data_IF_439258354351
#
_entry.id   IF_439258354351
#
_cell.length_a   1.000
_cell.length_b   1.000
_cell.length_c   1.000
_cell.angle_alpha   90.00
_cell.angle_beta   90.00
_cell.angle_gamma   90.00
#
_symmetry.space_group_name_H-M   'P 1'
#
loop_
_entity.id
_entity.type
_entity.pdbx_description
1 polymer ?
#
# COMPACT_ATOMS: atom_id res chain seq x y z
N UNK A 1 -19.66 -13.00 7.17
CA UNK A 1 -20.26 -12.75 7.97
C UNK A 1 -21.46 -11.35 7.08
N UNK A 2 -22.68 -11.54 7.42
CA UNK A 2 -23.47 -10.24 6.82
C UNK A 2 -22.96 -9.28 8.29
N UNK A 3 -22.43 -8.06 6.88
CA UNK A 3 -22.16 -6.90 8.30
C UNK A 3 -23.86 -6.28 8.30
N UNK A 4 -23.64 -5.33 9.83
CA UNK A 4 -24.36 -4.92 9.79
C UNK A 4 -24.08 -3.04 9.72
N UNK A 5 -24.80 -2.74 9.06
CA UNK A 5 -24.48 -1.09 8.53
C UNK A 5 -25.31 -0.09 8.98
N UNK A 6 -24.66 0.71 9.36
CA UNK A 6 -25.77 2.07 10.04
C UNK A 6 -26.13 2.76 8.92
N UNK A 7 -27.27 3.64 8.67
CA UNK A 7 -27.57 4.08 7.73
C UNK A 7 -28.35 5.50 8.15
N UNK A 8 -28.50 6.72 7.64
CA UNK A 8 -28.95 7.97 8.00
C UNK A 8 -30.39 7.85 6.99
N UNK A 9 -31.27 8.20 7.12
CA UNK A 9 -32.81 8.37 6.90
C UNK A 9 -33.42 9.94 7.23
N UNK A 10 -34.24 10.11 5.98
CA UNK A 10 -34.82 11.41 5.69
C UNK A 10 -35.69 12.10 7.06
N UNK A 11 -35.76 11.37 7.92
CA UNK A 11 -36.74 11.93 9.16
C UNK A 11 -36.57 12.98 10.03
N UNK A 12 -35.03 12.85 10.66
CA UNK A 12 -34.64 13.95 11.48
C UNK A 12 -32.77 14.00 10.84
N UNK A 13 -32.54 14.90 9.78
CA UNK A 13 -31.56 15.07 9.27
C UNK A 13 -30.23 15.85 10.24
N UNK A 14 -30.17 15.65 11.35
CA UNK A 14 -29.06 16.27 12.36
C UNK A 14 -28.57 15.60 13.46
N UNK A 15 -29.35 14.97 13.95
CA UNK A 15 -28.80 14.12 15.45
C UNK A 15 -29.11 12.05 15.63
N UNK A 16 -29.60 11.89 14.45
CA UNK A 16 -30.25 10.31 14.59
C UNK A 16 -29.90 9.75 13.41
N UNK A 17 -28.46 8.45 13.92
CA UNK A 17 -28.13 7.48 13.03
C UNK A 17 -29.17 6.16 13.55
N UNK A 18 -29.56 5.68 12.36
CA UNK A 18 -29.95 3.91 12.38
C UNK A 18 -29.07 2.57 12.06
N UNK A 19 -28.60 2.47 13.16
CA UNK A 19 -28.34 1.04 13.33
C UNK A 19 -29.01 -0.50 12.86
N UNK A 20 -28.52 -1.20 11.95
CA UNK A 20 -29.39 -2.51 11.72
C UNK A 20 -28.26 -3.52 11.86
N UNK A 21 -29.16 -4.20 13.02
CA UNK A 21 -28.20 -5.78 13.14
C UNK A 21 -29.23 -6.76 12.73
N UNK A 22 -28.57 -7.60 12.30
CA UNK A 22 -29.21 -9.27 12.17
C UNK A 22 -30.72 -9.10 12.28
N UNK A 23 -31.77 -8.69 11.73
CA UNK A 23 -32.91 -8.89 11.51
C UNK A 23 -33.68 -7.53 12.44
N UNK A 24 -33.29 -6.43 13.21
CA UNK A 24 -33.82 -5.47 13.60
C UNK A 24 -33.69 -4.18 13.21
N UNK A 25 -34.13 -3.31 13.17
CA UNK A 25 -33.68 -1.62 12.88
C UNK A 25 -33.74 -0.76 14.28
N UNK A 26 -32.35 -0.44 14.56
CA UNK A 26 -32.71 -0.18 16.07
C UNK A 26 -32.17 1.43 15.81
N UNK A 27 -32.40 2.59 16.21
CA UNK A 27 -32.53 4.11 15.86
C UNK A 27 -31.83 4.12 17.49
N UNK A 28 -30.62 5.33 17.05
CA UNK A 28 -29.56 5.62 17.92
C UNK A 28 -29.42 6.89 17.53
N UNK A 29 -29.35 7.72 19.17
CA UNK A 29 -29.24 9.13 19.34
C UNK A 29 -27.98 9.41 19.52
N UNK A 30 -26.77 10.47 18.96
CA UNK A 30 -25.86 10.55 19.28
C UNK A 30 -25.29 12.15 18.79
N UNK A 31 -24.28 12.46 19.80
CA UNK A 31 -24.20 13.72 19.49
C UNK A 31 -22.88 13.61 18.24
N UNK A 32 -21.69 13.25 18.24
CA UNK A 32 -21.04 13.07 16.87
C UNK A 32 -21.26 11.46 16.38
N UNK A 33 -20.92 11.60 14.99
CA UNK A 33 -20.52 10.48 14.43
C UNK A 33 -18.91 10.48 13.50
N UNK A 34 -18.16 9.24 13.64
CA UNK A 34 -17.47 9.42 12.81
C UNK A 34 -17.35 7.92 11.66
N UNK A 35 -17.49 7.85 10.40
CA UNK A 35 -17.40 7.34 9.24
C UNK A 35 -16.19 6.53 9.26
N UNK A 36 -16.32 5.28 9.61
CA UNK A 36 -15.02 4.84 9.25
C UNK A 36 -15.43 2.64 8.24
N UNK A 37 -16.10 3.40 7.73
CA UNK A 37 -16.53 2.11 6.58
C UNK A 37 -15.21 1.66 6.08
N UNK A 38 -14.43 2.29 5.74
CA UNK A 38 -13.24 1.43 5.13
C UNK A 38 -13.08 1.28 3.15
N UNK A 39 -13.25 0.33 2.75
CA UNK A 39 -12.82 0.10 1.43
C UNK A 39 -13.16 -1.65 1.13
N UNK A 40 -13.21 -1.74 -0.06
CA UNK A 40 -13.78 -2.44 -0.71
C UNK A 40 -12.86 -3.12 -2.01
N UNK A 41 -12.45 -4.19 -2.63
CA UNK A 41 -11.78 -4.55 -3.56
C UNK A 41 -12.32 -4.15 -5.08
N UNK A 42 -11.43 -3.17 -5.68
CA UNK A 42 -12.01 -3.30 -7.35
C UNK A 42 -12.47 -4.56 -7.95
N UNK A 43 -13.38 -4.75 -7.96
CA UNK A 43 -14.01 -5.45 -9.22
C UNK A 43 -13.59 -5.07 -10.81
N UNK A 44 -13.28 -6.04 -11.55
CA UNK A 44 -13.19 -5.67 -12.88
C UNK A 44 -14.01 -6.52 -13.77
N UNK A 45 -15.27 -5.69 -14.44
CA UNK A 45 -16.34 -5.57 -15.02
C UNK A 45 -16.78 -7.17 -15.82
N UNK A 46 -15.40 -7.15 -16.58
CA UNK A 46 -15.26 -8.29 -17.24
C UNK A 46 -14.91 -9.83 -16.46
N UNK A 47 -14.65 -9.63 -14.88
CA UNK A 47 -14.26 -10.82 -14.67
C UNK A 47 -14.76 -10.49 -13.06
N UNK A 48 -15.80 -10.88 -12.78
CA UNK A 48 -16.61 -10.72 -11.53
C UNK A 48 -16.05 -11.80 -10.66
N UNK A 49 -16.09 -11.75 -9.25
CA UNK A 49 -15.64 -12.24 -8.15
C UNK A 49 -16.51 -13.64 -8.14
N UNK A 50 -15.77 -14.88 -8.11
CA UNK A 50 -16.81 -16.14 -7.52
C UNK A 50 -16.06 -16.70 -6.19
N UNK A 51 -15.44 -15.42 -5.91
CA UNK A 51 -13.87 -16.41 -4.49
C UNK A 51 -13.54 -17.70 -4.50
N UNK A 52 -13.62 -18.26 -5.49
CA UNK A 52 -13.37 -19.59 -6.27
C UNK A 52 -12.19 -19.86 -7.30
N UNK A 53 -12.40 -18.95 -8.43
CA UNK A 53 -11.19 -19.36 -9.26
C UNK A 53 -11.17 -17.83 -9.82
N UNK A 54 -12.06 -16.73 -10.02
CA UNK A 54 -11.83 -15.47 -9.79
C UNK A 54 -11.61 -14.73 -8.65
N UNK A 55 -10.78 -14.66 -7.88
CA UNK A 55 -10.64 -13.90 -6.37
C UNK A 55 -10.42 -13.15 -6.19
N UNK A 56 -10.99 -12.06 -4.35
CA UNK A 56 -10.23 -11.01 -4.16
C UNK A 56 -9.01 -11.16 -3.73
N UNK A 57 -8.79 -10.34 -2.93
CA UNK A 57 -7.50 -10.86 -1.87
C UNK A 57 -8.04 -11.56 -0.84
N UNK A 58 -10.02 -11.62 -0.84
CA UNK A 58 -10.05 -12.54 0.59
C UNK A 58 -10.24 -13.65 0.14
N UNK A 59 -10.55 -13.96 -1.16
CA UNK A 59 -10.97 -15.84 -1.28
C UNK A 59 -9.39 -15.87 -1.75
N UNK A 60 -7.90 -14.95 -2.20
CA UNK A 60 -6.78 -15.73 -2.53
C UNK A 60 -6.19 -15.92 -0.97
N UNK A 61 -6.74 -15.48 -0.12
CA UNK A 61 -6.06 -16.33 1.51
C UNK A 61 -7.12 -17.86 1.74
N UNK A 62 -8.11 -17.97 1.07
CA UNK A 62 -8.79 -19.16 1.33
C UNK A 62 -8.70 -20.37 0.19
N UNK A 63 -8.31 -20.24 -0.81
CA UNK A 63 -7.72 -21.22 -1.77
C UNK A 63 -7.35 -22.90 -0.60
N UNK A 64 -8.08 -23.91 -1.12
CA UNK A 64 -8.03 -24.98 -0.87
C UNK A 64 -7.24 -25.54 -1.28
N UNK A 65 -6.03 -25.03 -2.17
CA UNK A 65 -5.18 -25.51 -2.25
C UNK A 65 -4.18 -24.97 -3.70
N UNK A 66 -2.99 -25.52 -3.64
CA UNK A 66 -1.95 -24.86 -4.68
C UNK A 66 -2.78 -24.74 -6.25
N UNK A 67 -2.92 -24.06 -6.98
CA UNK A 67 -3.17 -23.30 -8.31
C UNK A 67 -2.00 -23.85 -8.85
N UNK A 68 -2.14 -24.82 -10.25
CA UNK A 68 -0.95 -25.11 -11.14
C UNK A 68 -0.13 -23.40 -11.82
N UNK A 69 -1.33 -23.09 -11.94
CA UNK A 69 -1.07 -21.72 -12.89
C UNK A 69 -1.94 -20.61 -12.13
N UNK A 70 -1.19 -19.44 -11.67
CA UNK A 70 -1.76 -18.16 -11.32
C UNK A 70 -1.73 -17.01 -11.89
N UNK A 71 -2.58 -16.25 -12.58
CA UNK A 71 -2.57 -15.17 -13.06
C UNK A 71 -3.02 -14.01 -11.69
N UNK A 72 -2.02 -12.87 -11.36
CA UNK A 72 -2.06 -11.93 -10.63
C UNK A 72 -2.09 -10.51 -11.66
N UNK A 73 -3.79 -9.70 -11.49
CA UNK A 73 -3.76 -8.46 -12.33
C UNK A 73 -3.76 -7.37 -11.11
N UNK A 74 -2.38 -6.60 -11.36
CA UNK A 74 -2.11 -5.26 -10.59
C UNK A 74 -0.91 -5.93 -9.85
N UNK A 75 0.08 -5.20 -10.20
CA UNK A 75 1.86 -5.21 -9.81
C UNK A 75 1.93 -4.29 -8.32
N UNK A 76 0.77 -3.75 -7.48
CA UNK A 76 0.72 -2.98 -6.14
C UNK A 76 0.93 -4.19 -5.41
N UNK A 77 0.59 -3.59 -3.80
CA UNK A 77 1.09 -4.33 -2.99
C UNK A 77 0.63 -5.61 -2.62
N UNK A 78 -0.63 -5.92 -2.42
CA UNK A 78 -1.81 -7.17 -2.40
C UNK A 78 -0.93 -8.34 -3.63
N UNK A 79 -0.89 -7.83 -4.75
CA UNK A 79 -0.75 -8.74 -5.83
C UNK A 79 0.31 -9.09 -6.08
N UNK A 80 1.47 -8.58 -5.12
CA UNK A 80 3.16 -8.81 -5.19
C UNK A 80 2.88 -9.88 -3.58
N UNK A 81 2.46 -9.47 -2.35
CA UNK A 81 2.61 -10.11 -1.54
C UNK A 81 1.79 -11.80 -1.29
N UNK A 82 0.54 -11.53 -2.33
CA UNK A 82 -0.17 -12.86 -1.86
C UNK A 82 0.50 -13.65 -3.70
N UNK A 83 0.97 -13.17 -4.81
CA UNK A 83 1.58 -13.88 -6.16
C UNK A 83 2.96 -14.30 -5.03
N UNK A 84 3.71 -13.83 -3.93
CA UNK A 84 4.60 -14.46 -3.24
C UNK A 84 4.21 -15.71 -2.51
N UNK A 85 3.42 -15.45 -1.97
CA UNK A 85 2.83 -16.69 -1.25
C UNK A 85 2.78 -17.55 -1.94
N UNK A 86 1.71 -17.58 -2.82
CA UNK A 86 1.48 -18.68 -4.08
C UNK A 86 2.15 -19.40 -4.51
N UNK A 87 3.23 -18.50 -4.97
CA UNK A 87 5.01 -18.68 -5.68
C UNK A 87 5.47 -19.40 -4.62
N UNK A 88 5.69 -19.27 -3.84
CA UNK A 88 6.69 -19.83 -2.86
C UNK A 88 5.83 -21.27 -2.27
N UNK A 89 4.22 -22.01 -2.54
CA UNK A 89 3.57 -22.74 -2.01
C UNK A 89 3.92 -24.04 -3.87
N UNK A 90 4.25 -23.08 -4.86
CA UNK A 90 4.91 -24.08 -6.21
C UNK A 90 3.76 -23.92 -7.00
N UNK A 91 3.32 -22.80 -7.42
CA UNK A 91 2.42 -21.88 -8.21
C UNK A 91 3.26 -21.38 -9.25
N UNK A 92 2.82 -21.24 -10.50
CA UNK A 92 3.17 -20.83 -11.57
C UNK A 92 2.62 -19.41 -11.78
N UNK A 93 3.22 -18.33 -10.76
CA UNK A 93 2.32 -17.06 -10.85
C UNK A 93 2.70 -16.50 -11.89
N UNK A 94 2.10 -15.81 -12.73
CA UNK A 94 2.40 -14.40 -13.48
C UNK A 94 1.40 -12.93 -12.93
N UNK A 95 2.06 -12.09 -12.74
CA UNK A 95 1.85 -10.77 -12.52
C UNK A 95 1.78 -10.00 -14.17
N UNK A 96 0.38 -9.77 -14.03
CA UNK A 96 -0.23 -8.88 -15.16
C UNK A 96 -0.25 -7.27 -14.30
N UNK A 97 0.31 -6.54 -14.98
CA UNK A 97 0.50 -4.79 -14.59
C UNK A 97 0.57 -4.04 -15.89
N UNK A 98 -0.67 -2.88 -15.72
CA UNK A 98 -0.90 -2.07 -16.67
C UNK A 98 0.12 -1.25 -17.11
N UNK A 99 1.02 -0.64 -15.78
CA UNK A 99 1.89 0.32 -15.73
C UNK A 99 3.07 -0.68 -16.35
N UNK A 100 3.99 0.27 -17.10
CA UNK A 100 5.58 -0.05 -17.33
C UNK A 100 6.36 -0.91 -15.72
N UNK A 101 6.09 -0.66 -14.65
CA UNK A 101 6.38 -0.72 -14.09
C UNK A 101 5.77 -1.54 -12.63
N UNK A 102 6.07 -2.48 -11.62
CA UNK A 102 5.50 -2.17 -10.32
C UNK A 102 5.72 -1.14 -9.35
N UNK A 103 4.88 -1.63 -8.53
CA UNK A 103 4.71 -0.36 -7.29
C UNK A 103 4.67 1.09 -7.57
N UNK A 104 4.37 1.53 -8.76
CA UNK A 104 4.79 3.18 -9.66
C UNK A 104 4.67 3.65 -8.60
N UNK A 105 4.15 3.64 -7.43
CA UNK A 105 3.99 4.92 -6.71
C UNK A 105 5.54 4.92 -5.54
N UNK A 106 6.12 4.01 -5.78
CA UNK A 106 7.49 3.86 -4.94
C UNK A 106 8.32 4.54 -5.59
N UNK A 107 9.57 4.59 -4.62
CA UNK A 107 11.05 5.02 -5.47
C UNK A 107 11.49 4.45 -7.17
N UNK A 108 11.42 4.98 -7.86
CA UNK A 108 12.16 3.77 -9.25
C UNK A 108 13.10 3.06 -9.41
N UNK A 109 14.21 3.40 -8.43
CA UNK A 109 15.21 2.72 -8.06
C UNK A 109 15.15 1.20 -7.14
N UNK A 110 14.16 1.65 -6.27
CA UNK A 110 13.91 0.19 -5.45
C UNK A 110 12.77 -0.49 -6.17
N UNK A 111 11.98 0.31 -6.91
CA UNK A 111 10.70 -0.86 -7.88
C UNK A 111 11.48 -1.54 -8.74
N UNK A 112 12.41 -1.07 -9.61
CA UNK A 112 13.13 -1.98 -10.43
C UNK A 112 14.25 -2.62 -9.96
N UNK A 113 14.95 -2.75 -8.47
CA UNK A 113 15.66 -3.54 -7.69
C UNK A 113 14.29 -4.92 -7.28
N UNK A 114 13.11 -4.29 -6.40
CA UNK A 114 12.22 -5.30 -6.27
C UNK A 114 11.74 -6.42 -7.25
N UNK A 115 11.60 -5.56 -8.38
CA UNK A 115 11.28 -5.99 -9.98
C UNK A 115 11.70 -7.69 -10.02
N UNK A 116 13.55 -7.11 -10.24
CA UNK A 116 14.38 -8.00 -10.40
C UNK A 116 14.83 -9.57 -9.13
N UNK A 117 14.48 -8.80 -7.96
CA UNK A 117 14.60 -9.79 -6.90
C UNK A 117 13.16 -10.88 -6.87
N UNK A 118 12.03 -10.80 -7.12
CA UNK A 118 10.86 -10.99 -7.46
C UNK A 118 10.90 -12.09 -8.61
N UNK A 119 11.64 -11.61 -10.09
CA UNK A 119 11.81 -12.70 -10.58
C UNK A 119 12.57 -13.43 -10.31
N UNK A 120 13.91 -13.09 -9.72
CA UNK A 120 14.81 -14.61 -9.25
C UNK A 120 14.07 -15.57 -7.96
N UNK A 121 12.85 -15.08 -7.68
CA UNK A 121 12.01 -16.16 -6.80
C UNK A 121 11.48 -16.33 -7.83
N UNK A 122 11.23 -16.22 -9.20
CA UNK A 122 10.45 -17.21 -9.96
C UNK A 122 9.17 -16.47 -10.27
N UNK A 123 8.76 -15.21 -9.55
CA UNK A 123 7.44 -15.00 -10.70
C UNK A 123 7.52 -13.95 -11.76
N UNK A 124 6.28 -14.05 -12.66
CA UNK A 124 6.70 -13.74 -13.64
C UNK A 124 6.03 -12.53 -13.68
N UNK A 125 6.27 -11.76 -15.20
CA UNK A 125 5.94 -10.29 -15.30
C UNK A 125 5.29 -10.22 -16.47
N UNK A 126 3.99 -9.38 -16.78
CA UNK A 126 3.80 -8.87 -18.36
C UNK A 126 3.29 -7.47 -17.67
N UNK A 127 4.43 -6.71 -17.74
CA UNK A 127 4.08 -5.28 -17.50
C UNK A 127 3.91 -4.50 -18.97
N UNK A 128 3.20 -3.51 -18.64
CA UNK A 128 2.71 -2.71 -19.96
C UNK A 128 1.34 -3.65 -20.71
N UNK A 129 0.75 -4.36 -19.62
CA UNK A 129 -0.18 -5.15 -20.24
C UNK A 129 -1.78 -4.47 -20.09
N UNK A 130 -2.81 -4.31 -20.56
CA UNK A 130 -4.12 -4.56 -19.68
C UNK A 130 -4.97 -5.14 -20.50
N UNK A 131 -5.68 -6.05 -19.35
CA UNK A 131 -7.10 -7.32 -18.97
C UNK A 131 -7.94 -6.08 -19.45
N UNK A 132 -8.45 -6.64 -21.19
CA UNK A 132 -9.79 -6.19 -21.86
C UNK A 132 -10.81 -7.06 -21.82
N UNK A 133 -10.63 -8.96 -22.10
CA UNK A 133 -12.05 -9.18 -21.60
C UNK A 133 -11.57 -10.97 -21.11
N UNK A 134 -12.64 -11.48 -20.85
CA UNK A 134 -11.98 -12.42 -19.72
C UNK A 134 -13.14 -13.51 -20.13
N UNK A 135 -12.73 -15.01 -20.09
CA UNK A 135 -13.80 -16.48 -20.31
C UNK A 135 -13.66 -16.84 -19.50
N UNK A 136 -14.79 -17.50 -18.53
CA UNK A 136 -14.41 -18.37 -17.15
C UNK A 136 -15.03 -19.45 -17.70
N UNK A 137 -14.83 -20.49 -17.82
CA UNK A 137 -15.67 -21.64 -18.14
C UNK A 137 -16.60 -21.71 -16.94
N UNK A 138 -17.41 -22.88 -17.33
CA UNK A 138 -18.11 -23.61 -16.55
C UNK A 138 -17.73 -24.87 -15.99
N UNK A 139 -16.69 -25.24 -16.59
CA UNK A 139 -16.01 -26.57 -15.87
C UNK A 139 -14.55 -26.10 -15.77
N UNK A 140 -13.98 -26.89 -14.91
CA UNK A 140 -12.24 -27.37 -15.11
C UNK A 140 -11.16 -26.40 -15.52
N UNK A 141 -11.60 -26.09 -17.12
CA UNK A 141 -10.99 -25.85 -18.19
C UNK A 141 -10.22 -24.26 -17.83
N UNK A 142 -9.46 -24.10 -18.03
CA UNK A 142 -8.63 -22.77 -17.46
C UNK A 142 -9.60 -21.70 -17.49
N UNK A 143 -9.01 -20.13 -17.01
CA UNK A 143 -9.76 -18.98 -17.00
C UNK A 143 -8.85 -18.63 -18.39
N UNK A 144 -9.41 -18.00 -19.33
CA UNK A 144 -8.89 -17.37 -20.66
C UNK A 144 -9.04 -15.85 -20.78
N UNK A 145 -7.74 -15.28 -20.14
CA UNK A 145 -7.50 -13.45 -20.06
C UNK A 145 -7.50 -12.83 -21.80
N UNK A 146 -7.76 -12.02 -22.11
CA UNK A 146 -7.65 -11.82 -23.15
C UNK A 146 -6.71 -9.86 -22.39
N UNK A 147 -5.40 -10.10 -23.15
CA UNK A 147 -4.31 -8.73 -22.83
C UNK A 147 -4.15 -7.81 -23.83
N UNK A 148 -4.11 -6.96 -23.69
CA UNK A 148 -3.81 -6.15 -24.73
C UNK A 148 -2.85 -4.59 -24.21
N UNK A 149 -1.60 -4.32 -25.20
CA UNK A 149 -0.30 -3.67 -24.56
C UNK A 149 -0.77 -2.23 -24.76
N UNK A 150 -0.86 -1.88 -23.19
CA UNK A 150 -1.21 -0.35 -23.39
C UNK A 150 -0.93 0.55 -23.84
N UNK A 151 0.57 0.49 -24.82
CA UNK A 151 0.45 1.58 -25.95
C UNK A 151 0.12 1.52 -26.50
N UNK A 152 -1.16 0.80 -26.90
CA UNK A 152 -2.49 1.03 -27.78
C UNK A 152 -1.87 0.52 -29.41
N UNK A 153 -0.60 -0.22 -29.40
CA UNK A 153 -0.15 -1.25 -30.24
C UNK A 153 -1.05 -1.59 -30.91
N UNK A 154 -2.21 -2.05 -30.46
CA UNK A 154 -2.97 -2.88 -30.82
C UNK A 154 -2.69 -4.66 -30.91
N UNK A 155 -1.46 -5.03 -30.19
CA UNK A 155 -1.30 -6.39 -30.10
C UNK A 155 -2.54 -6.33 -28.99
N UNK A 156 -2.76 -7.59 -29.43
CA UNK A 156 -3.28 -8.83 -28.21
C UNK A 156 -2.71 -9.46 -28.06
N UNK A 157 -3.16 -10.47 -26.92
CA UNK A 157 -2.41 -12.16 -26.56
C UNK A 157 -3.44 -12.74 -25.71
N UNK A 158 -3.50 -14.23 -25.66
CA UNK A 158 -4.35 -14.83 -24.49
C UNK A 158 -3.19 -15.25 -23.33
N UNK A 159 -4.13 -15.06 -22.18
CA UNK A 159 -3.06 -15.77 -20.99
C UNK A 159 -4.44 -16.30 -20.38
N UNK A 160 -3.76 -18.10 -20.51
CA UNK A 160 -4.21 -19.33 -19.62
C UNK A 160 -4.07 -18.88 -17.75
N UNK A 161 -5.13 -19.16 -16.95
CA UNK A 161 -5.10 -19.66 -15.64
C UNK A 161 -6.11 -20.16 -15.06
N UNK A 162 -5.39 -21.50 -13.73
CA UNK A 162 -6.51 -21.70 -13.13
C UNK A 162 -7.30 -20.78 -12.14
N UNK A 163 -6.28 -19.92 -11.50
CA UNK A 163 -6.65 -19.49 -10.68
C UNK A 163 -6.74 -17.59 -11.48
N UNK A 164 -7.33 -16.46 -10.85
CA UNK A 164 -7.18 -14.99 -11.63
C UNK A 164 -7.29 -14.44 -10.14
N UNK A 165 -6.15 -13.91 -9.66
CA UNK A 165 -6.33 -13.06 -8.35
C UNK A 165 -6.86 -11.28 -8.64
N UNK A 166 -7.50 -10.87 -9.15
CA UNK A 166 -7.63 -9.60 -9.46
C UNK A 166 -7.25 -8.74 -7.99
N UNK A 167 -6.11 -7.31 -7.78
CA UNK A 167 -5.35 -6.93 -6.89
C UNK A 167 -5.01 -5.54 -7.45
N UNK A 168 -6.53 -4.82 -8.66
CA UNK A 168 -6.25 -3.67 -9.15
C UNK A 168 -6.11 -2.22 -7.86
N UNK A 169 -6.45 -2.56 -7.27
CA UNK A 169 -6.58 -1.49 -6.11
C UNK A 169 -7.85 -1.77 -5.16
N UNK A 170 -8.19 -0.68 -4.29
CA UNK A 170 -9.25 -0.74 -3.35
C UNK A 170 -10.14 0.53 -3.81
N UNK A 171 -11.37 0.75 -3.41
CA UNK A 171 -12.41 1.54 -3.63
C UNK A 171 -13.04 1.89 -2.09
N UNK A 172 -13.62 3.17 -2.24
CA UNK A 172 -14.57 3.33 -0.59
C UNK A 172 -15.63 2.78 -0.46
N UNK A 173 -15.97 2.24 0.87
CA UNK A 173 -16.85 2.00 0.88
C UNK A 173 -18.16 2.51 1.33
N UNK A 174 -18.90 3.22 0.41
CA UNK A 174 -19.92 4.08 0.90
C UNK A 174 -21.42 3.54 0.69
N UNK A 175 -21.95 2.50 0.51
CA UNK A 175 -23.03 1.76 -0.12
C UNK A 175 -23.73 1.72 1.42
N UNK A 176 -24.86 2.04 1.01
CA UNK A 176 -26.42 2.02 2.09
C UNK A 176 -25.89 2.84 3.55
N UNK A 177 -25.06 3.71 3.21
CA UNK A 177 -24.86 4.91 4.73
C UNK A 177 -26.00 5.81 4.29
N UNK A 178 -26.59 6.35 2.76
CA UNK A 178 -27.63 7.04 3.24
C UNK A 178 -27.06 8.44 3.50
N UNK A 179 -26.07 8.87 3.01
CA UNK A 179 -25.48 9.78 2.74
C UNK A 179 -26.02 10.75 1.99
N UNK A 180 -26.80 10.93 1.02
CA UNK A 180 -28.08 11.29 0.06
C UNK A 180 -29.32 12.35 1.03
N UNK A 181 -29.10 11.14 1.84
CA UNK A 181 -30.14 11.62 3.09
C UNK A 181 -29.68 13.13 3.79
N UNK A 182 -28.75 12.88 4.31
CA UNK A 182 -28.00 13.88 4.69
C UNK A 182 -27.30 14.68 4.27
N UNK A 183 -27.54 15.29 2.82
CA UNK A 183 -26.79 16.00 1.76
C UNK A 183 -25.41 15.93 1.59
N UNK A 184 -24.58 14.73 1.98
CA UNK A 184 -23.03 14.70 1.46
C UNK A 184 -22.86 14.11 0.38
N UNK A 185 -22.51 14.59 -0.28
CA UNK A 185 -21.60 14.32 -2.05
C UNK A 185 -20.63 13.53 -1.55
N UNK A 186 -20.21 12.40 -2.48
CA UNK A 186 -19.03 12.42 -2.62
C UNK A 186 -18.14 12.46 -3.83
N UNK A 187 -16.71 12.85 -3.59
CA UNK A 187 -15.76 13.34 -4.76
C UNK A 187 -15.98 12.06 -5.84
N UNK A 188 -15.24 12.64 -7.11
CA UNK A 188 -14.93 11.61 -8.53
C UNK A 188 -14.55 10.78 -7.94
N UNK A 189 -13.85 10.16 -7.08
CA UNK A 189 -13.40 8.83 -6.54
C UNK A 189 -14.09 7.79 -5.37
N UNK A 190 -15.35 8.61 -4.98
CA UNK A 190 -16.42 7.83 -4.67
C UNK A 190 -15.83 8.22 -3.18
N UNK A 191 -15.13 8.87 -2.60
CA UNK A 191 -14.54 8.87 -1.47
C UNK A 191 -15.52 10.46 -0.75
N UNK A 192 -15.54 10.37 0.80
CA UNK A 192 -16.34 11.25 1.69
C UNK A 192 -15.14 12.63 1.90
N UNK A 193 -15.88 13.28 1.16
CA UNK A 193 -14.89 14.76 1.61
C UNK A 193 -15.16 15.45 2.99
N UNK A 194 -13.69 15.78 3.60
CA UNK A 194 -13.38 15.85 4.51
C UNK A 194 -12.87 17.74 5.01
N UNK A 195 -12.52 18.21 5.69
CA UNK A 195 -12.01 19.67 6.16
C UNK A 195 -10.53 18.57 6.98
N UNK A 196 -9.29 19.58 7.64
CA UNK A 196 -8.40 19.26 7.88
C UNK A 196 -8.62 18.62 9.34
N UNK A 197 -9.60 19.11 9.97
CA UNK A 197 -10.11 18.45 11.06
C UNK A 197 -11.07 17.05 11.01
N UNK A 198 -10.82 16.09 10.42
CA UNK A 198 -12.07 15.30 9.63
C UNK A 198 -13.21 15.59 9.41
N UNK A 199 -14.22 16.49 9.55
CA UNK A 199 -15.06 16.93 9.41
C UNK A 199 -15.96 16.88 8.08
N UNK A 200 -16.67 16.40 7.79
CA UNK A 200 -17.95 16.42 6.54
C UNK A 200 -18.35 17.87 6.57
N UNK A 201 -19.26 17.90 5.64
CA UNK A 201 -19.91 18.93 5.08
C UNK A 201 -21.33 19.41 6.20
N UNK A 202 -21.10 18.04 7.25
CA UNK A 202 -22.67 18.07 8.35
C UNK A 202 -21.48 18.43 9.50
N UNK A 203 -21.83 19.22 10.44
CA UNK A 203 -20.43 19.90 11.10
C UNK A 203 -20.65 18.31 12.18
N UNK A 204 -21.16 17.67 12.88
CA UNK A 204 -21.19 16.81 14.13
C UNK A 204 -20.71 15.07 13.10
N UNK A 205 -20.57 15.25 11.59
CA UNK A 205 -20.27 13.90 11.49
C UNK A 205 -18.53 14.26 10.77
N UNK A 206 -17.98 13.19 11.32
CA UNK A 206 -16.73 13.05 10.74
C UNK A 206 -16.64 11.49 10.13
N UNK A 207 -15.14 11.75 9.48
CA UNK A 207 -15.07 10.47 8.28
C UNK A 207 -13.62 10.30 8.51
N UNK A 208 -13.08 8.96 8.28
CA UNK A 208 -11.56 8.31 8.92
C UNK A 208 -10.63 7.16 7.89
N UNK A 209 -9.95 7.11 7.70
CA UNK A 209 -8.82 5.78 7.30
C UNK A 209 -9.46 5.95 5.55
N UNK A 210 -9.93 4.68 4.72
CA UNK A 210 -9.83 4.60 3.06
C UNK A 210 -11.19 4.87 2.87
N UNK A 211 -12.45 5.81 3.94
CA UNK A 211 -13.55 6.09 3.23
C UNK A 211 -12.80 7.77 2.21
N UNK A 212 -11.75 8.23 3.05
CA UNK A 212 -11.62 9.49 2.63
C UNK A 212 -10.14 9.49 1.45
N UNK A 213 -9.47 10.56 1.76
CA UNK A 213 -8.48 10.96 1.01
C UNK A 213 -7.66 10.31 1.61
N UNK A 214 -6.38 10.28 0.59
CA UNK A 214 -4.80 9.83 1.20
C UNK A 214 -4.35 8.70 1.08
N UNK A 215 -3.21 7.84 1.80
CA UNK A 215 -2.87 6.62 1.61
C UNK A 215 -3.85 5.83 2.36
N UNK A 216 -4.69 4.71 1.89
CA UNK A 216 -5.08 3.27 2.39
C UNK A 216 -4.80 2.58 2.88
N UNK A 217 -4.36 2.95 4.20
CA UNK A 217 -3.07 1.92 4.95
C UNK A 217 -3.68 2.36 6.54
N UNK A 218 -3.69 0.79 7.47
CA UNK A 218 -3.97 0.63 8.35
C UNK A 218 -3.79 1.79 9.43
N UNK A 219 -2.48 1.76 9.56
CA UNK A 219 -2.53 3.01 10.61
C UNK A 219 -2.37 3.93 10.20
N UNK A 220 -2.31 4.68 9.21
CA UNK A 220 -2.68 5.97 8.80
C UNK A 220 -4.42 5.80 9.39
N UNK A 221 -5.29 4.62 8.98
CA UNK A 221 -6.33 5.33 9.58
C UNK A 221 -6.60 4.86 11.61
N UNK A 222 -5.78 4.33 12.23
CA UNK A 222 -5.68 4.25 13.14
C UNK A 222 -5.16 5.60 13.25
N UNK A 223 -4.12 6.35 13.30
CA UNK A 223 -3.81 7.85 13.63
C UNK A 223 -4.75 9.08 13.36
N UNK A 224 -5.45 8.61 12.23
CA UNK A 224 -7.03 9.48 11.81
C UNK A 224 -7.99 9.43 13.30
N UNK A 225 -8.39 7.87 13.26
CA UNK A 225 -9.06 7.73 14.38
C UNK A 225 -8.93 8.40 15.86
N UNK A 226 -7.15 8.17 16.12
CA UNK A 226 -6.88 9.06 17.26
C UNK A 226 -7.14 10.27 17.20
N UNK A 227 -7.26 11.07 16.26
CA UNK A 227 -6.94 12.37 15.95
C UNK A 227 -7.89 13.08 15.59
N UNK A 228 -8.60 12.06 15.56
CA UNK A 228 -10.32 12.88 15.25
C UNK A 228 -10.87 12.74 16.55
N UNK A 229 -10.96 11.64 17.56
CA UNK A 229 -11.23 11.80 18.70
C UNK A 229 -11.12 12.53 19.91
N UNK A 230 -9.78 13.40 19.78
CA UNK A 230 -8.71 13.47 20.27
C UNK A 230 -9.74 15.37 20.05
N UNK A 231 -9.45 15.82 18.55
CA UNK A 231 -10.80 17.04 17.88
C UNK A 231 -11.85 16.97 18.40
N UNK A 232 -13.33 15.77 18.20
CA UNK A 232 -13.97 15.75 19.00
C UNK A 232 -13.92 16.31 20.58
N UNK A 233 -12.93 15.83 21.40
CA UNK A 233 -12.83 15.85 22.95
C UNK A 233 -12.41 17.51 22.71
N UNK A 234 -12.38 18.24 21.79
CA UNK A 234 -12.03 19.68 22.27
C UNK A 234 -10.08 19.69 22.36
N UNK A 235 -9.47 19.03 22.01
CA UNK A 235 -7.97 19.16 21.95
C UNK A 235 -7.48 19.41 20.48
N UNK A 236 -6.47 20.07 20.54
CA UNK A 236 -5.63 19.82 19.21
C UNK A 236 -5.28 18.15 18.75
N UNK A 237 -5.42 18.47 17.39
CA UNK A 237 -4.78 17.11 16.72
C UNK A 237 -3.97 17.68 15.65
N UNK A 238 -3.15 16.81 15.36
CA UNK A 238 -2.39 16.93 13.50
C UNK A 238 -1.88 15.58 13.00
N UNK A 239 -1.66 15.39 12.28
CA UNK A 239 -1.14 14.18 11.24
C UNK A 239 -0.32 14.21 10.31
N UNK A 240 1.28 14.14 10.59
CA UNK A 240 2.15 14.03 9.51
C UNK A 240 2.42 13.02 8.31
N UNK A 241 1.35 13.75 7.04
CA UNK A 241 1.20 12.72 6.75
C UNK A 241 2.57 12.30 5.50
N UNK A 242 3.24 13.51 5.35
CA UNK A 242 4.58 13.06 4.92
C UNK A 242 5.37 12.09 5.63
N UNK A 243 4.96 11.95 7.17
CA UNK A 243 5.77 10.88 7.58
C UNK A 243 4.95 9.24 8.03
N UNK A 244 4.15 9.08 7.14
CA UNK A 244 3.25 7.75 7.12
C UNK A 244 3.97 6.96 6.47
N UNK A 245 4.66 5.63 7.15
CA UNK A 245 5.54 4.70 6.06
C UNK A 245 4.66 3.96 5.54
N UNK A 246 4.68 3.30 4.44
CA UNK A 246 4.80 2.56 3.57
C UNK A 246 5.00 1.27 3.40
N UNK A 247 4.51 -0.29 3.21
CA UNK A 247 5.53 -1.59 3.41
C UNK A 247 4.75 -2.43 2.86
N UNK A 248 5.54 -3.40 2.55
CA UNK A 248 5.27 -4.35 1.29
C UNK A 248 6.04 -5.37 2.07
N UNK A 249 4.89 -6.59 2.65
CA UNK A 249 5.55 -7.86 3.16
C UNK A 249 5.41 -8.90 2.00
N UNK A 250 6.62 -8.45 1.44
CA UNK A 250 7.41 -9.80 0.20
C UNK A 250 8.99 -10.31 1.00
N UNK A 251 9.60 -10.98 0.67
CA UNK A 251 10.82 -11.36 1.01
C UNK A 251 12.03 -10.84 -0.28
N UNK A 252 12.86 -10.45 0.27
CA UNK A 252 12.45 -9.23 1.25
C UNK A 252 11.57 -8.17 1.64
N UNK A 253 11.28 -7.69 2.27
CA UNK A 253 9.95 -6.43 2.79
C UNK A 253 11.02 -5.49 2.09
N UNK A 254 9.83 -4.54 1.36
CA UNK A 254 10.17 -3.18 1.15
C UNK A 254 9.71 -1.91 2.06
N UNK A 255 9.74 -0.99 2.86
CA UNK A 255 9.36 0.20 3.33
C UNK A 255 9.88 1.13 2.35
N UNK A 256 9.27 2.51 2.81
CA UNK A 256 9.14 3.53 2.43
C UNK A 256 9.13 4.77 3.15
N UNK A 257 9.14 5.88 3.56
CA UNK A 257 8.65 7.30 4.13
C UNK A 257 9.26 8.50 3.98
N UNK A 258 8.39 9.26 4.14
CA UNK A 258 9.15 11.02 2.53
C UNK A 258 8.66 10.71 1.50
N UNK A 259 9.52 11.44 0.68
CA UNK A 259 9.38 11.69 -0.58
C UNK A 259 10.37 10.68 -1.61
N UNK A 260 9.84 10.61 -2.68
CA UNK A 260 10.91 9.50 -3.57
C UNK A 260 11.26 10.69 -4.60
N UNK A 261 12.55 9.87 -4.95
CA UNK A 261 13.81 10.46 -6.17
C UNK A 261 12.49 11.40 -7.63
N UNK A 262 11.63 10.74 -7.29
CA UNK A 262 10.85 11.51 -8.88
C UNK A 262 10.26 12.65 -8.32
N UNK A 263 9.79 12.62 -6.82
CA UNK A 263 8.66 13.40 -6.48
C UNK A 263 9.79 14.48 -6.01
N UNK A 264 10.97 14.50 -5.50
CA UNK A 264 11.63 15.48 -5.76
C UNK A 264 12.03 16.40 -7.18
N UNK A 265 12.56 15.20 -7.82
CA UNK A 265 12.65 15.97 -9.03
C UNK A 265 11.64 16.74 -9.83
N UNK A 266 10.78 16.12 -9.82
CA UNK A 266 9.24 16.56 -10.04
C UNK A 266 9.36 18.69 -9.59
N UNK A 267 9.05 18.55 -8.17
CA UNK A 267 9.18 19.41 -7.19
C UNK A 267 10.27 20.76 -7.54
N UNK A 268 11.61 20.33 -8.48
CA UNK A 268 12.31 21.39 -8.76
C UNK A 268 13.55 20.94 -6.92
N UNK A 269 13.38 20.25 -6.05
CA UNK A 269 13.90 20.54 -4.89
C UNK A 269 15.29 19.67 -5.03
N UNK A 270 16.69 20.48 -4.55
CA UNK A 270 17.78 19.71 -5.25
C UNK A 270 18.04 19.12 -3.39
N UNK A 271 18.76 17.39 -4.15
CA UNK A 271 19.38 16.76 -2.97
C UNK A 271 20.19 16.24 -3.03
N UNK A 272 20.81 15.55 -2.03
CA UNK A 272 22.01 14.51 -2.08
C UNK A 272 21.21 12.94 -1.59
N UNK A 273 21.74 12.02 -2.79
CA UNK A 273 21.34 10.68 -2.39
C UNK A 273 22.37 9.79 -1.61
N UNK A 274 22.59 9.13 -0.74
CA UNK A 274 23.43 8.37 -0.23
C UNK A 274 22.31 6.88 -0.60
N UNK A 275 23.11 5.93 -0.41
CA UNK A 275 23.12 4.23 -0.76
C UNK A 275 23.85 3.14 0.14
N UNK A 276 23.12 1.97 0.51
CA UNK A 276 23.82 0.97 1.15
C UNK A 276 23.63 0.06 1.28
N UNK A 277 23.99 -0.95 0.73
CA UNK A 277 23.76 -2.66 0.33
C UNK A 277 23.60 -3.56 1.49
N UNK A 278 22.80 -3.91 1.57
CA UNK A 278 22.56 -5.46 2.78
C UNK A 278 23.75 -6.37 2.30
N UNK A 279 24.01 -6.39 1.13
CA UNK A 279 25.69 -7.04 0.86
C UNK A 279 26.85 -6.88 1.16
N UNK A 280 26.96 -5.74 2.09
CA UNK A 280 27.74 -5.26 2.84
C UNK A 280 27.66 -5.28 3.88
N UNK A 281 26.16 -5.22 4.49
CA UNK A 281 26.17 -5.54 5.95
C UNK A 281 26.20 -6.59 6.80
N UNK A 282 27.06 -6.72 7.39
CA UNK A 282 27.69 -7.93 8.66
C UNK A 282 26.46 -8.53 9.17
N UNK A 283 25.52 -7.64 9.35
CA UNK A 283 24.56 -8.52 10.05
C UNK A 283 23.63 -9.42 8.92
N UNK A 284 23.29 -9.27 7.55
CA UNK A 284 22.48 -9.75 6.56
C UNK A 284 23.77 -10.44 5.82
N UNK A 285 24.93 -10.28 5.85
CA UNK A 285 25.99 -11.77 5.52
C UNK A 285 25.67 -12.81 6.70
N UNK A 286 25.73 -12.37 8.31
CA UNK A 286 25.87 -13.48 9.24
C UNK A 286 24.51 -14.52 9.18
N UNK A 287 23.09 -14.28 8.37
CA UNK A 287 22.10 -14.73 8.23
C UNK A 287 21.86 -15.50 6.85
N UNK A 288 22.79 -15.28 6.28
CA UNK A 288 22.53 -15.11 4.44
C UNK A 288 22.87 -16.55 4.67
N UNK A 289 21.88 -17.53 4.30
CA UNK A 289 21.75 -18.79 5.07
C UNK A 289 21.51 -19.82 3.36
N UNK A 290 21.03 -18.68 2.46
CA UNK A 290 20.38 -19.27 1.17
C UNK A 290 21.19 -18.43 -0.19
N UNK A 291 21.96 -16.96 -0.11
CA UNK A 291 22.17 -15.99 -1.18
C UNK A 291 20.75 -15.02 -1.03
N UNK A 292 19.77 -14.76 -0.58
CA UNK A 292 19.05 -13.80 -0.80
C UNK A 292 18.82 -13.11 0.64
N UNK A 293 19.59 -13.54 1.52
CA UNK A 293 19.08 -12.47 3.07
C UNK A 293 19.53 -11.17 2.61
N UNK A 294 20.94 -10.95 2.24
CA UNK A 294 21.46 -9.74 1.48
C UNK A 294 21.15 -9.59 0.57
N UNK A 295 19.96 -9.40 -0.52
CA UNK A 295 19.63 -8.47 -1.19
C UNK A 295 18.72 -7.62 -0.77
N UNK A 296 18.99 -6.48 -1.97
CA UNK A 296 18.53 -5.26 -1.75
C UNK A 296 19.40 -4.07 -1.03
N UNK A 297 18.74 -2.65 -0.23
CA UNK A 297 19.55 -1.93 -0.22
C UNK A 297 18.67 -0.79 0.97
N UNK A 298 19.53 -0.23 1.26
CA UNK A 298 18.59 1.33 2.04
C UNK A 298 19.57 2.55 1.09
N UNK A 299 18.44 3.70 1.18
CA UNK A 299 18.59 4.47 0.28
C UNK A 299 18.32 5.92 0.68
N UNK A 300 18.85 6.69 1.39
CA UNK A 300 18.52 8.21 1.93
C UNK A 300 18.41 9.02 1.21
N UNK A 301 17.43 10.18 1.23
CA UNK A 301 17.42 11.49 -0.14
C UNK A 301 17.71 12.26 1.62
N UNK A 302 18.79 13.44 0.96
CA UNK A 302 18.60 14.27 2.02
C UNK A 302 18.81 16.39 1.23
N UNK A 303 18.11 16.92 1.82
CA UNK A 303 17.94 18.36 1.18
C UNK A 303 19.26 18.64 0.95
N UNK A 304 20.16 19.37 -0.56
CA UNK A 304 21.49 19.73 -1.02
C UNK A 304 21.71 20.66 0.23
N UNK A 305 20.56 21.49 0.78
CA UNK A 305 21.32 22.66 1.59
C UNK A 305 21.62 22.69 2.83
N UNK A 306 20.82 21.91 3.59
CA UNK A 306 20.18 22.43 4.88
C UNK A 306 20.50 20.68 5.35
N UNK A 307 20.55 19.72 4.96
CA UNK A 307 20.87 18.18 5.15
C UNK A 307 19.76 17.35 5.63
N UNK A 308 18.63 17.65 6.14
CA UNK A 308 17.37 17.52 6.38
C UNK A 308 16.59 16.09 5.36
N UNK A 309 16.68 15.41 6.48
CA UNK A 309 16.15 13.83 5.16
C UNK A 309 14.58 14.41 4.74
N UNK A 310 14.56 14.04 3.48
CA UNK A 310 13.61 14.04 2.56
C UNK A 310 13.02 13.09 2.05
N UNK A 311 13.33 11.39 2.28
CA UNK A 311 12.78 10.48 2.14
C UNK A 311 13.76 9.57 2.50
N UNK A 312 13.23 8.27 2.83
CA UNK A 312 13.94 7.22 2.98
C UNK A 312 13.81 5.97 2.48
N UNK A 313 13.94 4.96 1.85
CA UNK A 313 13.32 3.91 1.18
C UNK A 313 14.47 2.76 1.36
N UNK A 314 13.76 1.54 1.48
CA UNK A 314 14.46 0.02 1.79
C UNK A 314 13.94 -0.68 1.52
N UNK A 315 14.74 -1.61 0.81
CA UNK A 315 14.40 -2.97 0.38
C UNK A 315 15.58 -4.00 1.12
N UNK A 316 14.96 -4.89 1.82
CA UNK A 316 15.84 -5.52 2.54
C UNK A 316 14.97 -6.58 3.92
N UNK A 317 16.21 -7.06 4.21
CA UNK A 317 15.35 -7.68 5.74
C UNK A 317 14.89 -6.81 6.62
N UNK A 318 14.03 -7.34 7.55
CA UNK A 318 13.72 -6.21 8.18
C UNK A 318 13.38 -4.83 8.06
N UNK A 319 13.19 -4.15 6.80
CA UNK A 319 12.60 -3.01 6.34
C UNK A 319 11.62 -2.39 6.83
N UNK A 320 10.24 -3.32 7.26
CA UNK A 320 9.31 -2.96 7.92
C UNK A 320 9.19 -2.67 9.47
N UNK A 321 10.72 -2.64 10.33
CA UNK A 321 10.59 -2.11 11.31
C UNK A 321 11.43 -0.99 11.17
N UNK A 322 13.28 -1.01 10.41
CA UNK A 322 13.89 -0.50 10.09
C UNK A 322 13.34 0.88 9.75
N UNK A 323 12.34 0.91 8.85
CA UNK A 323 11.48 2.76 8.86
C UNK A 323 10.86 3.04 9.77
N UNK A 324 10.96 2.89 10.94
CA UNK A 324 10.67 3.20 12.05
C UNK A 324 11.52 4.45 12.51
N UNK A 325 12.82 3.98 12.48
CA UNK A 325 13.97 4.88 12.77
C UNK A 325 13.76 6.33 11.71
N UNK A 326 13.65 5.97 9.89
CA UNK A 326 13.29 7.24 9.43
C UNK A 326 11.83 7.77 9.02
N UNK A 327 10.99 7.01 9.83
CA UNK A 327 9.74 8.04 10.27
C UNK A 327 10.36 9.17 11.73
N UNK A 328 10.83 8.33 12.75
CA UNK A 328 11.15 9.24 13.94
C UNK A 328 12.01 10.70 13.26
N UNK A 329 13.15 10.35 12.46
CA UNK A 329 14.21 11.06 12.16
C UNK A 329 13.00 12.27 11.07
N UNK A 330 12.40 11.69 10.71
CA UNK A 330 11.65 12.70 10.07
C UNK A 330 10.99 13.31 10.65
N UNK A 331 10.24 12.95 11.87
CA UNK A 331 9.38 13.82 12.79
C UNK A 331 9.85 15.03 13.44
N UNK A 332 11.14 14.70 13.74
CA UNK A 332 12.34 15.64 14.20
C UNK A 332 12.73 16.63 13.68
N UNK A 333 12.63 16.43 12.25
CA UNK A 333 13.13 17.29 11.25
C UNK A 333 14.66 16.96 10.81
N UNK A 334 15.07 15.74 11.07
CA UNK A 334 16.71 15.31 11.77
C UNK A 334 17.73 15.47 9.95
N UNK A 335 18.93 15.53 10.03
CA UNK A 335 19.69 15.63 9.19
C UNK A 335 19.67 14.18 8.99
N UNK A 336 20.44 14.09 7.52
CA UNK A 336 21.30 12.96 7.34
C UNK A 336 22.05 12.25 8.38
N UNK A 337 23.23 13.52 8.98
CA UNK A 337 24.54 13.83 9.64
C UNK A 337 24.10 12.86 10.88
N UNK A 338 22.61 13.63 11.31
CA UNK A 338 22.54 12.73 13.00
C UNK A 338 22.35 11.45 12.65
N UNK A 339 21.41 10.52 11.71
CA UNK A 339 21.52 9.48 11.54
C UNK A 339 23.19 8.47 11.64
N UNK A 340 23.54 9.31 10.71
CA UNK A 340 24.92 8.70 10.52
C UNK A 340 26.30 8.57 11.79
N UNK A 341 25.76 9.90 12.54
CA UNK A 341 26.77 10.26 13.72
C UNK A 341 25.97 9.32 15.06
N UNK A 342 24.72 8.81 15.23
CA UNK A 342 23.96 7.70 15.47
C UNK A 342 24.65 6.56 15.76
N UNK A 343 24.97 6.42 17.37
CA UNK A 343 25.24 4.91 17.42
C UNK A 343 24.18 4.03 17.51
N UNK A 344 24.59 2.94 15.99
CA UNK A 344 24.23 1.91 15.96
C UNK A 344 24.59 0.61 16.45
N UNK A 345 23.76 -0.42 16.97
CA UNK A 345 24.38 -1.28 17.41
C UNK A 345 24.95 -2.60 16.35
N UNK A 346 26.17 -3.27 16.69
CA UNK A 346 26.65 -3.96 16.00
C UNK A 346 26.72 -5.49 16.57
N UNK A 347 26.68 -6.64 15.55
CA UNK A 347 26.20 -6.15 14.57
C UNK A 347 24.60 -6.21 14.23
N UNK A 348 24.16 -5.08 13.49
CA UNK A 348 22.33 -5.23 13.33
C UNK A 348 22.21 -4.97 11.75
N UNK A 349 20.90 -4.92 11.02
CA UNK A 349 21.02 -4.64 9.43
C UNK A 349 20.30 -2.85 10.01
N UNK A 350 20.14 -2.47 11.13
CA UNK A 350 20.11 -0.95 10.78
C UNK A 350 21.41 -0.04 10.30
N UNK A 351 22.52 -0.95 10.75
CA UNK A 351 24.06 -0.27 10.82
C UNK A 351 24.05 0.34 9.06
N UNK A 352 22.68 -0.09 8.09
CA UNK A 352 22.97 -0.23 6.80
C UNK A 352 22.06 1.25 6.40
N UNK A 353 20.91 1.53 7.40
CA UNK A 353 20.83 2.90 7.78
C UNK A 353 21.59 3.97 7.64
N UNK A 354 22.56 3.82 9.02
CA UNK A 354 23.91 4.54 9.33
C UNK A 354 24.74 4.84 7.91
N UNK A 355 24.84 3.82 7.13
CA UNK A 355 25.94 4.21 6.49
C UNK A 355 25.16 4.23 4.79
N UNK A 356 24.16 4.48 4.70
CA UNK A 356 23.52 5.05 3.60
C UNK A 356 22.57 6.66 3.82
N UNK A 357 22.60 6.92 5.29
CA UNK A 357 22.52 8.35 5.52
C UNK A 357 24.61 9.23 5.38
N UNK A 358 25.34 8.56 6.11
CA UNK A 358 26.56 8.79 5.66
C UNK A 358 26.93 8.90 4.14
N UNK A 359 26.41 7.90 3.50
CA UNK A 359 26.33 8.24 2.16
C UNK A 359 26.04 8.93 1.32
N UNK A 360 25.04 10.43 1.52
CA UNK A 360 24.71 11.45 1.62
C UNK A 360 25.36 12.66 1.45
N UNK A 361 26.67 12.64 2.34
CA UNK A 361 27.96 13.76 2.22
C UNK A 361 29.26 13.21 2.29
N UNK A 362 29.23 11.80 2.27
CA UNK A 362 30.73 11.52 2.92
C UNK A 362 30.70 9.76 1.89
N UNK A 363 31.87 9.54 2.02
CA UNK A 363 31.94 7.90 1.57
C UNK A 363 31.42 6.83 3.28
N UNK A 364 30.71 6.07 3.13
CA UNK A 364 30.60 4.75 4.11
C UNK A 364 31.78 4.25 4.09
N UNK A 365 31.46 3.52 6.13
CA UNK A 365 32.90 3.20 6.17
C UNK A 365 33.11 1.88 5.82
N UNK A 366 32.21 0.75 5.55
CA UNK A 366 31.94 -0.35 5.32
C UNK A 366 31.54 -0.73 3.84
N UNK A 367 31.53 -0.03 3.37
CA UNK A 367 31.77 -0.70 1.35
C UNK A 367 32.23 -1.40 0.53
#
# INVERSE_FOLDING_TARGET
MSKGLASWRARRASRCAQWTAMSSVQELQTKHVIVATGSEPVELPMLPFDEKRVVSSTGALSLTSVPERMAVIGGGYIGLEMGSVWRRLGADVTVIEFADRIVPAMDHEIGDRFLQIMKKQGLKFKLGMKVVGATVPSNDAPISLELEAANHSGKKETFAADVVLVATGRRPYTKELGLETIGIELDDRGRIPIDDEFRTRVPNIYAIGDVVRGAMLAHKAEDEGLVCAEIIAGRKGHINYDCIPGVVYTHPEVAAVGKTEEELKAAGIAYNKGTFPFMANSRARTNDAGGDFTQGLVKVLADKKTDRILGMHIIGPGAGEMIAEGVLAMEYGASSEDIARTCHAHPTLSEALREAAMATFDRPIHF
#
